data_IF_314839403303
#
_entry.id   IF_314839403303
#
_cell.length_a   1.000
_cell.length_b   1.000
_cell.length_c   1.000
_cell.angle_alpha   90.00
_cell.angle_beta   90.00
_cell.angle_gamma   90.00
#
_symmetry.space_group_name_H-M   'P 1'
#
loop_
_entity.id
_entity.type
_entity.pdbx_description
1 polymer ?
#
# COMPACT_ATOMS: atom_id res chain seq x y z
N UNK A 1 14.09 -20.52 4.48
CA UNK A 1 15.01 -19.80 4.48
C UNK A 1 14.31 -18.40 4.33
N UNK A 2 14.52 -17.37 5.40
CA UNK A 2 13.97 -16.02 5.43
C UNK A 2 15.59 -15.33 5.07
N UNK A 3 15.11 -14.18 3.65
CA UNK A 3 15.63 -13.34 3.60
C UNK A 3 15.02 -12.23 3.99
N UNK A 4 15.58 -11.76 5.04
CA UNK A 4 15.26 -10.73 5.71
C UNK A 4 16.38 -9.34 5.22
N UNK A 5 15.90 -8.53 5.02
CA UNK A 5 17.07 -6.76 4.61
C UNK A 5 16.83 -6.33 5.93
N UNK A 6 17.89 -6.47 6.62
CA UNK A 6 17.89 -5.74 7.69
C UNK A 6 19.54 -5.40 7.71
N UNK A 7 19.58 -3.78 7.53
CA UNK A 7 20.86 -2.54 7.20
C UNK A 7 21.45 -3.00 8.54
N UNK A 8 21.45 -3.39 9.46
CA UNK A 8 22.26 -3.98 10.54
C UNK A 8 21.80 -5.28 11.28
N UNK A 9 22.76 -6.19 11.06
CA UNK A 9 22.18 -7.44 11.90
C UNK A 9 23.24 -8.46 11.44
N UNK A 10 23.88 -8.81 13.29
CA UNK A 10 25.02 -9.72 13.07
C UNK A 10 24.88 -11.14 12.07
N UNK A 11 24.88 -11.13 10.49
CA UNK A 11 24.69 -12.14 9.98
C UNK A 11 25.69 -13.41 10.45
N UNK A 12 26.31 -13.26 10.99
CA UNK A 12 27.38 -14.30 11.54
C UNK A 12 27.25 -15.09 12.44
N UNK A 13 26.00 -14.95 13.03
CA UNK A 13 25.27 -15.33 14.16
C UNK A 13 24.66 -16.67 13.91
N UNK A 14 23.89 -16.07 12.15
CA UNK A 14 22.48 -16.96 12.25
C UNK A 14 22.99 -17.66 10.68
N UNK A 15 23.24 -18.87 9.94
CA UNK A 15 23.55 -19.19 8.71
C UNK A 15 22.46 -19.20 8.04
N UNK A 16 21.08 -18.97 8.36
CA UNK A 16 19.84 -18.49 7.55
C UNK A 16 19.43 -17.31 7.11
N UNK A 17 20.20 -16.61 7.80
CA UNK A 17 20.10 -14.78 7.55
C UNK A 17 20.93 -14.85 6.40
N UNK A 18 20.68 -14.36 5.40
CA UNK A 18 21.52 -13.48 4.55
C UNK A 18 20.91 -11.55 4.48
N UNK A 19 22.22 -11.18 4.45
CA UNK A 19 21.72 -9.51 4.12
C UNK A 19 22.64 -9.50 3.11
N UNK A 20 22.13 -8.50 2.02
CA UNK A 20 21.84 -7.89 0.57
C UNK A 20 22.48 -6.23 1.02
N UNK A 21 23.63 -6.18 0.72
CA UNK A 21 23.85 -4.78 0.65
C UNK A 21 23.80 -4.06 -1.18
N UNK A 22 22.94 -3.18 -1.19
CA UNK A 22 22.84 -2.66 -2.81
C UNK A 22 22.49 -1.22 -2.70
N UNK A 23 22.71 -0.28 -3.43
CA UNK A 23 22.66 0.92 -3.99
C UNK A 23 21.23 1.87 -3.26
N UNK A 24 21.06 2.68 -2.80
CA UNK A 24 19.34 2.80 -2.85
C UNK A 24 18.64 3.08 -3.95
N UNK A 25 17.87 2.48 -4.22
CA UNK A 25 16.76 2.28 -5.64
C UNK A 25 15.59 2.39 -5.31
N UNK A 26 15.08 2.40 -4.15
CA UNK A 26 13.51 2.59 -3.78
C UNK A 26 13.55 1.22 -3.14
N UNK A 27 12.23 1.06 -2.41
CA UNK A 27 11.21 -0.08 -1.64
C UNK A 27 11.36 -1.24 -2.59
N UNK A 28 10.40 -0.47 -4.07
CA UNK A 28 10.08 -1.82 -4.97
C UNK A 28 11.46 -2.78 -4.89
N UNK A 29 12.54 -2.55 -5.98
CA UNK A 29 13.48 -2.59 -6.38
C UNK A 29 14.09 -3.72 -5.13
N UNK A 30 14.22 -2.94 -3.72
CA UNK A 30 14.62 -3.87 -2.55
C UNK A 30 13.83 -5.46 -2.29
N UNK A 31 12.70 -5.24 -2.53
CA UNK A 31 11.66 -6.64 -2.68
C UNK A 31 11.29 -7.38 -3.63
N UNK A 32 12.08 -6.93 -4.71
CA UNK A 32 12.68 -7.42 -5.90
C UNK A 32 13.49 -8.48 -5.59
N UNK A 33 14.30 -7.79 -5.36
CA UNK A 33 15.84 -8.94 -5.04
C UNK A 33 15.61 -9.71 -3.90
N UNK A 34 14.80 -9.42 -3.16
CA UNK A 34 14.54 -10.09 -1.53
C UNK A 34 14.00 -11.33 -1.96
N UNK A 35 12.94 -11.19 -3.30
CA UNK A 35 11.78 -12.15 -3.88
C UNK A 35 13.28 -13.01 -4.42
N UNK A 36 13.94 -12.40 -5.69
CA UNK A 36 15.30 -13.20 -6.23
C UNK A 36 15.82 -13.73 -5.68
N UNK A 37 16.38 -13.56 -4.17
CA UNK A 37 17.34 -14.23 -3.56
C UNK A 37 16.16 -15.55 -2.86
N UNK A 38 15.10 -15.40 -2.75
CA UNK A 38 14.43 -16.28 -1.52
C UNK A 38 14.44 -17.57 -2.14
N UNK A 39 14.66 -18.59 -1.67
CA UNK A 39 14.41 -20.30 -1.81
C UNK A 39 13.55 -20.87 -1.39
N UNK A 40 12.47 -20.60 -0.81
CA UNK A 40 11.35 -20.67 -0.10
C UNK A 40 10.25 -21.23 -0.90
N UNK A 41 9.32 -21.94 -0.37
CA UNK A 41 8.47 -22.08 -1.36
C UNK A 41 6.91 -20.88 -1.32
N UNK A 42 7.42 -20.19 -0.16
CA UNK A 42 6.52 -19.24 0.10
C UNK A 42 7.32 -17.99 0.69
N UNK A 43 7.20 -17.12 0.15
CA UNK A 43 7.46 -15.94 0.78
C UNK A 43 6.46 -14.69 1.35
N UNK A 44 7.20 -14.05 2.74
CA UNK A 44 6.42 -13.04 3.04
C UNK A 44 7.34 -11.75 3.26
N UNK A 45 6.66 -10.32 3.05
CA UNK A 45 7.40 -9.30 3.20
C UNK A 45 7.67 -9.04 4.45
N UNK A 46 7.90 -8.23 5.30
CA UNK A 46 8.43 -7.48 6.47
C UNK A 46 9.04 -6.12 6.49
N UNK A 47 8.19 -5.18 6.44
CA UNK A 47 8.41 -3.38 6.48
C UNK A 47 9.88 -3.48 7.45
N UNK A 48 10.66 -3.00 7.43
CA UNK A 48 11.90 -2.16 8.06
C UNK A 48 11.80 -1.77 9.78
N UNK A 49 10.56 -1.24 9.77
CA UNK A 49 10.03 -0.06 10.59
C UNK A 49 8.83 -1.23 11.64
N UNK A 50 8.15 -2.32 11.38
CA UNK A 50 7.65 -3.32 11.76
C UNK A 50 8.00 -4.51 12.38
N UNK A 51 7.25 -5.34 12.87
CA UNK A 51 7.15 -6.74 13.31
C UNK A 51 6.36 -7.88 13.30
N UNK A 52 6.46 -8.91 13.05
CA UNK A 52 5.66 -9.98 12.95
C UNK A 52 5.35 -10.79 14.65
N UNK A 53 4.20 -11.48 14.65
CA UNK A 53 4.05 -12.22 16.00
C UNK A 53 4.68 -13.65 15.72
N UNK A 54 5.35 -13.82 16.53
CA UNK A 54 6.40 -15.26 16.42
C UNK A 54 5.70 -16.37 16.24
N UNK A 55 4.29 -16.84 15.99
CA UNK A 55 4.03 -17.74 15.44
C UNK A 55 2.86 -17.19 13.94
N UNK A 56 3.30 -16.15 13.26
CA UNK A 56 2.78 -15.54 11.70
C UNK A 56 3.14 -16.46 11.15
N UNK A 57 4.08 -16.98 10.59
CA UNK A 57 4.54 -18.05 9.64
C UNK A 57 4.29 -19.34 10.03
N UNK A 58 4.58 -19.88 11.12
CA UNK A 58 3.48 -21.31 11.52
C UNK A 58 2.00 -21.04 11.21
N UNK A 59 1.10 -20.50 11.23
CA UNK A 59 -0.07 -20.33 11.37
C UNK A 59 -0.52 -19.82 10.27
N UNK A 60 0.34 -19.12 8.85
CA UNK A 60 0.12 -18.72 7.70
C UNK A 60 0.69 -20.12 7.04
N UNK A 61 1.32 -20.28 7.30
CA UNK A 61 1.94 -22.01 6.35
C UNK A 61 1.15 -23.00 6.87
N UNK A 62 0.45 -23.53 8.23
CA UNK A 62 -0.24 -24.67 8.19
C UNK A 62 -1.22 -24.13 7.24
N UNK A 63 -2.12 -22.79 7.11
CA UNK A 63 -3.42 -22.61 6.16
C UNK A 63 -3.04 -22.93 4.85
N UNK A 64 -1.55 -22.34 4.35
CA UNK A 64 -1.24 -22.40 3.20
C UNK A 64 -1.08 -23.89 2.74
N UNK A 65 -0.49 -24.73 3.68
CA UNK A 65 -0.36 -26.38 3.37
C UNK A 65 -1.70 -27.38 3.38
N UNK A 66 -2.26 -26.71 4.51
CA UNK A 66 -3.73 -27.55 4.16
C UNK A 66 -4.75 -27.47 3.37
N UNK A 67 -4.53 -26.01 2.45
CA UNK A 67 -5.38 -25.69 1.42
C UNK A 67 -4.88 -25.89 -0.01
N UNK A 68 -3.93 -26.32 0.53
CA UNK A 68 -2.72 -25.92 -1.35
C UNK A 68 -2.94 -24.34 -1.72
N UNK A 69 -3.00 -23.11 -0.69
CA UNK A 69 -2.92 -22.12 -0.89
C UNK A 69 -1.63 -21.16 -1.69
N UNK A 70 -2.61 -20.07 -3.36
CA UNK A 70 -1.42 -19.58 -3.38
C UNK A 70 -1.01 -18.13 -2.89
N UNK A 71 -1.87 -18.22 -2.18
CA UNK A 71 -1.83 -17.05 -1.10
C UNK A 71 -2.60 -17.01 0.14
N UNK A 72 -2.06 -16.69 1.81
CA UNK A 72 -3.00 -16.69 2.74
C UNK A 72 -3.12 -15.02 3.33
N UNK A 73 -3.97 -14.50 3.55
CA UNK A 73 -3.75 -13.21 3.87
C UNK A 73 -4.33 -12.75 5.60
N UNK A 74 -3.67 -12.08 6.39
CA UNK A 74 -4.09 -12.20 7.85
C UNK A 74 -4.43 -10.89 7.96
N UNK A 75 -5.08 -10.63 9.39
CA UNK A 75 -5.36 -9.10 9.94
C UNK A 75 -3.82 -8.41 10.57
N UNK A 76 -4.06 -7.24 10.97
CA UNK A 76 -2.55 -6.65 11.78
C UNK A 76 -3.43 -5.63 12.78
N UNK A 77 -2.61 -5.52 13.43
CA UNK A 77 -2.63 -4.79 14.80
C UNK A 77 -1.69 -3.57 13.81
N UNK A 78 -3.02 -2.32 14.25
CA UNK A 78 -2.19 -0.65 14.14
C UNK A 78 -1.35 -0.33 15.51
N UNK A 79 -0.15 -0.19 15.28
CA UNK A 79 0.27 0.28 16.54
C UNK A 79 0.72 2.07 16.48
N UNK A 80 0.10 2.80 17.64
CA UNK A 80 0.14 3.87 17.61
C UNK A 80 0.30 4.43 19.16
N UNK A 81 1.68 5.16 19.21
CA UNK A 81 2.13 5.07 20.15
C UNK A 81 1.93 3.68 21.60
N UNK A 82 1.22 4.34 22.47
CA UNK A 82 1.49 3.33 23.52
C UNK A 82 0.04 2.41 23.34
N UNK A 83 -0.81 2.42 22.19
CA UNK A 83 -1.97 2.35 21.91
C UNK A 83 -2.20 1.04 20.88
N UNK A 84 -2.92 0.26 20.58
CA UNK A 84 -2.90 -0.96 20.13
C UNK A 84 -4.53 -1.21 19.53
N UNK A 85 -4.61 -0.77 18.04
CA UNK A 85 -5.88 -0.86 17.35
C UNK A 85 -6.05 -2.43 16.65
N UNK A 86 -6.40 -3.21 16.40
CA UNK A 86 -6.98 -4.43 15.97
C UNK A 86 -7.87 -4.19 14.65
N UNK A 87 -6.77 -3.99 13.74
CA UNK A 87 -8.05 -4.00 11.64
C UNK A 87 -8.05 -5.23 11.77
N UNK A 88 -9.24 -5.83 11.48
CA UNK A 88 -9.85 -6.79 11.31
C UNK A 88 -11.06 -6.54 10.51
N UNK A 89 -10.37 -6.67 8.97
CA UNK A 89 -11.46 -6.72 7.65
C UNK A 89 -11.63 -8.01 7.51
N UNK A 90 -12.60 -8.93 8.55
CA UNK A 90 -12.26 -9.77 8.21
C UNK A 90 -12.93 -10.43 6.21
N UNK A 91 -11.74 -11.37 5.88
CA UNK A 91 -12.77 -12.20 4.45
C UNK A 91 -14.00 -13.23 5.36
N UNK A 92 -15.04 -12.91 4.67
CA UNK A 92 -15.84 -14.01 5.24
C UNK A 92 -15.58 -14.94 4.79
N UNK A 93 -14.97 -16.16 3.77
CA UNK A 93 -14.39 -16.72 2.97
C UNK A 93 -13.39 -16.90 2.31
N UNK A 94 -12.87 -17.73 2.21
CA UNK A 94 -11.83 -17.75 0.76
C UNK A 94 -12.33 -17.17 -0.78
N UNK A 95 -11.91 -15.98 -1.24
CA UNK A 95 -12.57 -15.23 -1.89
C UNK A 95 -12.01 -15.47 -3.85
N UNK A 96 -12.02 -15.74 -4.59
CA UNK A 96 -11.95 -14.95 -5.73
C UNK A 96 -10.82 -14.07 -5.81
N UNK A 97 -9.70 -14.35 -6.63
CA UNK A 97 -8.46 -13.61 -6.52
C UNK A 97 -8.92 -12.24 -7.26
N UNK A 98 -10.21 -12.26 -8.15
CA UNK A 98 -10.12 -11.17 -8.89
C UNK A 98 -11.40 -9.50 -8.04
N UNK A 99 -11.88 -11.01 -7.37
CA UNK A 99 -13.36 -10.51 -6.43
C UNK A 99 -12.51 -9.72 -5.13
N UNK A 100 -11.25 -10.43 -4.79
CA UNK A 100 -10.26 -10.00 -3.45
C UNK A 100 -9.30 -8.88 -4.25
N UNK A 101 -8.94 -8.40 -5.52
CA UNK A 101 -8.23 -7.35 -6.22
C UNK A 101 -9.21 -6.12 -6.18
N UNK A 102 -10.58 -6.45 -6.58
CA UNK A 102 -11.93 -5.59 -7.09
C UNK A 102 -11.92 -5.07 -5.41
N UNK A 103 -11.53 -6.19 -4.14
CA UNK A 103 -12.08 -5.28 -2.50
C UNK A 103 -10.74 -4.38 -2.42
N UNK A 104 -9.68 -4.31 -3.09
CA UNK A 104 -8.15 -3.71 -2.89
C UNK A 104 -8.95 -2.08 -3.36
N UNK A 105 -8.68 -2.08 -4.76
CA UNK A 105 -9.39 -0.84 -5.79
C UNK A 105 -10.43 -0.39 -4.68
N UNK A 106 -10.97 -1.22 -4.33
CA UNK A 106 -12.70 -0.40 -3.39
C UNK A 106 -11.73 -0.03 -2.03
N UNK A 107 -11.02 -0.11 -1.89
CA UNK A 107 -10.07 0.61 -0.61
C UNK A 107 -11.18 -0.53 0.70
N UNK A 108 -11.61 -1.68 0.38
CA UNK A 108 -12.18 -2.51 1.45
C UNK A 108 -10.91 -2.95 2.27
N UNK A 109 -10.08 -3.60 1.11
CA UNK A 109 -8.92 -4.32 1.96
C UNK A 109 -7.42 -3.46 1.35
N UNK A 110 -6.92 -3.62 2.19
CA UNK A 110 -5.48 -2.83 2.35
C UNK A 110 -4.62 -4.21 1.07
N UNK A 111 -4.14 -3.00 0.34
CA UNK A 111 -2.84 -3.78 -0.62
C UNK A 111 -1.54 -3.43 -0.24
N UNK A 112 -1.49 -4.42 0.28
CA UNK A 112 -0.07 -3.80 1.30
C UNK A 112 0.28 -5.77 0.74
N UNK A 113 1.76 -5.74 1.02
CA UNK A 113 2.54 -7.39 0.79
C UNK A 113 2.54 -8.37 1.74
N UNK A 114 2.78 -6.67 3.02
CA UNK A 114 3.29 -7.51 4.60
C UNK A 114 2.46 -8.16 5.01
N UNK A 115 1.40 -8.29 4.98
CA UNK A 115 0.47 -9.10 5.85
C UNK A 115 -0.02 -10.71 4.56
N UNK A 116 0.27 -11.07 3.91
CA UNK A 116 0.37 -11.66 3.08
C UNK A 116 1.42 -12.52 2.67
N UNK A 117 1.46 -14.30 2.80
CA UNK A 117 2.25 -15.06 2.53
C UNK A 117 1.90 -15.30 1.03
N UNK A 118 2.76 -15.43 0.52
CA UNK A 118 2.00 -15.32 -1.35
C UNK A 118 3.31 -16.97 -1.71
N UNK A 119 3.02 -17.41 -2.40
CA UNK A 119 3.63 -18.52 -3.01
C UNK A 119 4.86 -17.69 -3.95
N UNK A 120 6.25 -18.13 -3.67
CA UNK A 120 7.54 -17.40 -4.06
C UNK A 120 7.22 -17.91 -5.83
N UNK A 121 6.44 -18.46 -6.33
CA UNK A 121 6.71 -18.63 -8.11
C UNK A 121 6.07 -17.74 -8.91
N UNK A 122 4.71 -17.42 -7.78
CA UNK A 122 4.23 -15.98 -8.23
C UNK A 122 4.72 -15.06 -8.57
N UNK A 123 5.72 -14.76 -8.03
CA UNK A 123 6.95 -13.22 -9.06
C UNK A 123 7.67 -13.66 -9.61
N UNK A 124 7.27 -14.92 -10.55
CA UNK A 124 8.50 -14.87 -11.43
C UNK A 124 8.37 -13.92 -12.61
N UNK A 125 7.23 -13.58 -13.20
CA UNK A 125 6.93 -12.82 -14.22
C UNK A 125 6.33 -11.10 -13.70
N UNK A 126 6.64 -11.00 -12.18
CA UNK A 126 5.87 -9.62 -11.98
C UNK A 126 7.03 -8.87 -11.99
N UNK A 127 6.37 -7.77 -12.63
CA UNK A 127 7.43 -6.07 -12.77
C UNK A 127 7.70 -5.42 -11.43
N UNK A 128 8.71 -4.88 -11.18
CA UNK A 128 8.92 -4.17 -10.07
C UNK A 128 9.32 -2.82 -10.79
N UNK A 129 8.18 -1.94 -10.82
CA UNK A 129 8.39 -0.72 -10.90
C UNK A 129 9.58 0.10 -10.30
N UNK A 130 10.90 0.39 -11.08
CA UNK A 130 12.29 1.67 -10.42
C UNK A 130 11.53 2.98 -9.83
N UNK A 131 10.92 3.42 -10.37
CA UNK A 131 10.55 4.70 -10.33
C UNK A 131 9.26 4.79 -9.51
N UNK A 132 8.15 3.72 -9.20
CA UNK A 132 7.36 3.84 -8.03
C UNK A 132 7.39 3.21 -6.33
N UNK A 133 7.69 4.22 -5.83
CA UNK A 133 7.90 4.40 -4.33
C UNK A 133 6.57 4.30 -3.33
N UNK A 134 5.56 4.92 -4.06
CA UNK A 134 4.10 4.42 -3.40
C UNK A 134 3.08 4.10 -4.47
N UNK A 135 1.90 3.01 -3.56
CA UNK A 135 1.28 1.68 -4.28
C UNK A 135 2.03 1.00 -5.34
N UNK A 136 3.86 0.91 -4.78
CA UNK A 136 4.32 -0.41 -5.57
C UNK A 136 3.57 -1.75 -5.11
N UNK A 137 3.11 -1.95 -3.50
CA UNK A 137 2.57 -2.97 -3.39
C UNK A 137 1.52 -3.75 -4.25
N UNK A 138 0.48 -2.02 -4.47
CA UNK A 138 -0.48 -2.51 -5.66
C UNK A 138 -0.39 -3.16 -6.62
N UNK A 139 0.50 -2.21 -6.94
CA UNK A 139 1.45 -2.72 -8.55
C UNK A 139 1.60 -4.12 -9.00
N UNK A 140 1.79 -4.62 -7.87
CA UNK A 140 3.03 -5.87 -7.75
C UNK A 140 1.73 -6.98 -7.50
N UNK A 141 1.13 -7.05 -6.68
CA UNK A 141 -0.51 -7.65 -6.34
C UNK A 141 -1.47 -7.34 -7.69
N UNK A 142 -1.87 -6.86 -8.51
CA UNK A 142 -2.31 -6.64 -9.36
C UNK A 142 -2.08 -7.54 -10.20
N UNK A 143 -0.65 -7.61 -10.54
CA UNK A 143 -0.03 -8.74 -11.83
C UNK A 143 -0.89 -10.14 -10.97
N UNK A 144 -0.24 -10.41 -9.85
CA UNK A 144 -0.35 -11.43 -8.65
C UNK A 144 -1.94 -12.22 -8.85
N UNK A 145 -3.15 -11.29 -8.85
CA UNK A 145 -4.06 -11.53 -8.68
C UNK A 145 -5.27 -11.40 -9.95
N UNK A 146 -4.44 -10.93 -11.09
CA UNK A 146 -5.07 -11.14 -12.18
C UNK A 146 -4.79 -12.34 -12.73
N UNK A 147 -4.16 -13.38 -11.95
CA UNK A 147 -4.05 -15.03 -12.10
C UNK A 147 -4.93 -15.37 -11.56
N UNK A 148 -5.55 -16.68 -11.87
CA UNK A 148 -6.91 -17.53 -11.03
C UNK A 148 -6.06 -18.02 -9.79
N UNK A 149 -5.68 -17.69 -8.98
CA UNK A 149 -5.03 -17.94 -7.76
C UNK A 149 -5.99 -18.70 -6.58
N UNK A 150 -5.49 -19.46 -5.32
CA UNK A 150 -6.07 -19.69 -4.53
C UNK A 150 -5.68 -18.84 -3.38
N UNK A 151 -6.72 -17.89 -2.94
CA UNK A 151 -6.65 -17.35 -1.77
C UNK A 151 -7.44 -17.94 -0.28
N UNK A 152 -6.59 -18.28 0.51
CA UNK A 152 -7.17 -18.38 1.91
C UNK A 152 -7.08 -17.06 2.97
N UNK A 153 -7.55 -17.19 3.99
CA UNK A 153 -7.56 -15.93 5.06
C UNK A 153 -7.55 -16.37 6.25
N UNK A 154 -6.87 -15.99 7.30
CA UNK A 154 -7.17 -16.61 8.78
C UNK A 154 -7.22 -14.86 9.32
N UNK A 155 -8.81 -15.34 10.21
CA UNK A 155 -9.23 -14.45 10.79
C UNK A 155 -8.38 -14.24 12.68
N UNK A 156 -6.70 -13.82 12.26
CA UNK A 156 -5.84 -13.77 13.40
C UNK A 156 -5.17 -11.96 13.20
N UNK A 157 -5.16 -11.19 13.72
CA UNK A 157 -4.11 -10.26 13.12
C UNK A 157 -2.67 -10.64 14.15
N UNK A 158 -1.97 -10.56 12.80
CA UNK A 158 -0.28 -11.09 13.47
C UNK A 158 0.60 -10.13 13.03
N UNK A 159 0.43 -9.53 11.92
CA UNK A 159 1.22 -8.17 11.47
C UNK A 159 1.01 -7.14 12.62
N UNK A 160 2.47 -6.51 13.02
CA UNK A 160 2.22 -5.09 13.54
C UNK A 160 3.19 -4.04 13.07
N UNK A 161 1.84 -3.16 12.86
CA UNK A 161 2.08 -1.88 11.70
C UNK A 161 2.34 -1.11 12.55
N UNK A 162 3.49 -0.52 12.91
CA UNK A 162 4.33 0.51 13.65
C UNK A 162 4.16 1.72 13.04
N UNK A 163 2.80 3.00 13.67
CA UNK A 163 2.90 3.93 13.57
C UNK A 163 4.03 4.77 13.80
N UNK A 164 4.81 5.10 12.84
CA UNK A 164 6.01 6.37 13.10
C UNK A 164 5.41 7.69 12.40
N UNK A 165 5.62 8.81 13.11
CA UNK A 165 5.06 10.09 12.69
C UNK A 165 6.47 10.56 11.24
N UNK A 166 7.18 9.71 11.27
CA UNK A 166 8.67 10.28 9.93
C UNK A 166 8.58 9.35 8.52
N UNK A 167 7.51 8.41 8.37
CA UNK A 167 7.18 7.60 7.37
C UNK A 167 6.55 8.49 6.05
N UNK A 168 7.48 7.60 4.56
CA UNK A 168 7.32 8.32 3.95
C UNK A 168 5.80 8.85 3.34
N UNK A 169 4.90 8.02 3.27
CA UNK A 169 3.66 8.44 3.24
C UNK A 169 2.56 9.16 3.57
N UNK A 170 3.20 10.05 4.56
CA UNK A 170 2.58 10.96 5.42
C UNK A 170 2.57 12.30 4.81
N UNK A 171 3.83 12.66 4.48
CA UNK A 171 4.16 14.37 3.70
C UNK A 171 3.70 13.96 2.20
N UNK A 172 2.63 14.60 2.14
CA UNK A 172 1.74 15.16 0.49
C UNK A 172 2.34 16.44 0.55
N UNK A 173 3.30 15.97 -0.99
CA UNK A 173 4.18 16.83 -0.90
C UNK A 173 4.31 16.66 -2.45
N UNK A 174 4.65 17.64 -3.89
CA UNK A 174 4.85 17.09 -4.99
C UNK A 174 5.39 16.03 -5.54
N UNK A 175 6.68 15.24 -5.02
CA UNK A 175 7.10 14.30 -5.43
C UNK A 175 6.18 12.87 -5.22
N UNK A 176 5.15 12.86 -4.09
CA UNK A 176 4.44 11.90 -3.33
C UNK A 176 3.28 11.58 -4.47
N UNK A 177 2.44 13.01 -5.06
CA UNK A 177 1.72 13.39 -6.03
C UNK A 177 2.34 12.59 -7.78
N UNK A 178 3.44 12.82 -7.92
CA UNK A 178 4.00 12.19 -9.10
C UNK A 178 3.98 10.50 -9.17
N UNK A 179 4.49 10.45 -8.05
CA UNK A 179 5.03 8.68 -8.08
C UNK A 179 3.40 8.09 -8.05
N UNK A 180 1.99 9.21 -7.22
CA UNK A 180 0.60 8.25 -7.97
C UNK A 180 0.19 7.87 -8.73
N UNK A 181 0.68 9.02 -9.49
CA UNK A 181 0.59 9.69 -11.15
C UNK A 181 1.22 8.78 -12.21
N UNK A 182 2.49 8.11 -11.92
CA UNK A 182 3.29 7.15 -12.50
C UNK A 182 2.41 5.55 -12.04
N UNK A 183 2.38 5.46 -10.63
CA UNK A 183 1.71 4.52 -10.68
C UNK A 183 0.23 4.24 -11.69
N UNK A 184 -0.27 5.35 -11.58
CA UNK A 184 -1.76 5.35 -12.32
C UNK A 184 -1.42 4.94 -13.84
N UNK A 185 -0.59 5.90 -14.40
CA UNK A 185 0.29 5.44 -15.82
C UNK A 185 0.43 4.05 -16.03
N UNK A 186 1.50 3.57 -15.64
CA UNK A 186 1.71 2.16 -15.36
C UNK A 186 1.08 0.81 -14.81
N UNK A 187 -0.02 0.83 -13.97
CA UNK A 187 -1.27 0.48 -13.67
C UNK A 187 -2.55 0.01 -15.02
N UNK A 188 -2.73 1.41 -15.41
CA UNK A 188 -3.70 1.22 -17.05
C UNK A 188 -3.13 0.68 -18.33
N UNK A 189 -1.60 0.19 -18.39
CA UNK A 189 -1.24 -0.91 -19.13
C UNK A 189 -1.69 -2.60 -18.82
N UNK A 190 -2.08 -2.50 -17.59
CA UNK A 190 -1.80 -4.10 -17.12
C UNK A 190 -3.33 -4.25 -16.36
N UNK A 191 -4.09 -3.01 -16.19
CA UNK A 191 -5.21 -2.99 -15.34
C UNK A 191 -6.45 -3.72 -16.15
N UNK A 192 -6.74 -5.29 -15.51
CA UNK A 192 -7.86 -5.75 -16.49
C UNK A 192 -9.54 -4.46 -16.26
N UNK A 193 -10.09 -5.15 -17.48
CA UNK A 193 -10.95 -4.34 -18.19
C UNK A 193 -11.95 -4.02 -17.27
N UNK A 194 -12.31 -4.68 -16.45
CA UNK A 194 -14.03 -4.57 -14.95
C UNK A 194 -12.84 -3.80 -14.03
N UNK A 195 -12.05 -3.25 -13.77
CA UNK A 195 -11.29 -2.41 -12.68
C UNK A 195 -11.34 -0.99 -12.86
N UNK A 196 -11.72 -0.31 -11.90
CA UNK A 196 -11.82 1.39 -12.03
C UNK A 196 -10.78 1.72 -10.95
N UNK A 197 -10.41 2.79 -11.67
CA UNK A 197 -9.32 3.89 -10.81
C UNK A 197 -9.70 4.88 -10.59
N UNK A 198 -11.20 5.25 -10.59
CA UNK A 198 -11.49 6.71 -10.32
C UNK A 198 -11.39 6.86 -8.29
N UNK A 199 -11.13 5.96 -7.40
CA UNK A 199 -11.38 6.02 -6.50
C UNK A 199 -9.19 6.47 -6.25
N UNK A 200 -8.38 5.65 -6.95
CA UNK A 200 -6.69 6.24 -7.09
C UNK A 200 -6.96 7.42 -7.27
N UNK A 201 -6.94 8.12 -8.71
CA UNK A 201 -7.78 9.52 -9.21
C UNK A 201 -8.35 10.19 -8.07
N UNK A 202 -9.34 10.17 -7.98
CA UNK A 202 -9.69 10.41 -6.69
C UNK A 202 -8.85 11.22 -5.63
N UNK A 203 -8.11 10.47 -4.98
CA UNK A 203 -7.38 10.29 -3.87
C UNK A 203 -5.86 11.03 -4.26
N UNK A 204 -5.33 10.89 -5.94
CA UNK A 204 -4.47 12.63 -5.92
C UNK A 204 -4.96 13.56 -6.06
N UNK A 205 -6.19 13.76 -6.65
CA UNK A 205 -7.14 15.11 -6.80
C UNK A 205 -6.98 15.71 -5.88
N UNK A 206 -7.63 14.79 -4.28
CA UNK A 206 -7.29 15.34 -2.96
C UNK A 206 -6.18 15.56 -2.48
N UNK A 207 -5.24 14.82 -2.90
CA UNK A 207 -3.58 15.30 -2.48
C UNK A 207 -3.28 16.32 -3.15
N UNK A 208 -3.54 16.32 -4.09
CA UNK A 208 -3.22 18.34 -5.21
C UNK A 208 -3.44 19.33 -3.87
N UNK A 209 -5.05 19.21 -3.62
CA UNK A 209 -5.63 20.23 -2.99
C UNK A 209 -4.67 20.16 -1.83
N UNK A 210 -4.37 18.91 -0.62
CA UNK A 210 -3.89 19.15 0.66
C UNK A 210 -2.68 19.65 0.40
N UNK A 211 -1.40 19.11 -0.67
CA UNK A 211 -0.04 20.03 -1.12
C UNK A 211 -0.13 20.88 -0.97
N UNK A 212 -0.97 21.77 -1.64
CA UNK A 212 -0.76 23.03 -2.00
C UNK A 212 -0.12 23.96 -3.19
N UNK A 213 0.58 22.69 -3.50
CA UNK A 213 1.64 23.00 -4.84
C UNK A 213 1.42 22.44 -6.37
N UNK A 214 -0.06 22.71 -6.52
CA UNK A 214 -0.36 23.33 -7.82
C UNK A 214 -1.56 23.96 -8.07
N UNK A 215 -1.11 24.92 -9.53
CA UNK A 215 -2.15 25.47 -10.17
C UNK A 215 -3.57 24.96 -9.98
N UNK A 216 -4.75 26.03 -9.75
CA UNK A 216 -6.09 25.33 -10.48
C UNK A 216 -5.94 24.67 -11.70
N UNK A 217 -5.20 24.94 -12.66
CA UNK A 217 -5.13 24.49 -14.20
C UNK A 217 -4.61 23.05 -13.94
N UNK A 218 -3.42 22.92 -13.28
CA UNK A 218 -3.20 21.55 -12.97
C UNK A 218 -4.19 20.58 -12.82
N UNK A 219 -4.75 20.98 -11.47
CA UNK A 219 -5.41 20.41 -10.32
C UNK A 219 -7.42 20.08 -11.94
N UNK A 220 -7.42 21.02 -12.71
CA UNK A 220 -8.13 20.44 -13.03
C UNK A 220 -8.18 20.00 -14.87
N UNK A 221 -7.40 19.99 -15.20
CA UNK A 221 -6.15 18.66 -16.36
C UNK A 221 -5.89 17.70 -16.17
N UNK A 222 -5.71 17.02 -14.58
CA UNK A 222 -5.36 16.08 -14.47
C UNK A 222 -6.91 15.14 -14.10
N UNK A 223 -6.60 14.31 -14.46
CA UNK A 223 -8.02 13.74 -14.58
C UNK A 223 -9.27 14.49 -14.59
N UNK A 224 -9.91 15.04 -15.63
CA UNK A 224 -11.30 16.14 -15.90
C UNK A 224 -12.37 15.00 -15.24
N UNK A 225 -12.66 14.27 -15.50
CA UNK A 225 -13.79 13.70 -14.99
C UNK A 225 -14.04 12.78 -14.06
N UNK A 226 -12.83 12.75 -13.19
CA UNK A 226 -12.76 12.54 -12.08
C UNK A 226 -13.40 13.45 -10.69
N UNK A 227 -14.43 12.97 -10.52
CA UNK A 227 -15.07 13.54 -9.06
C UNK A 227 -14.56 12.75 -7.50
N UNK A 228 -13.96 13.54 -6.57
CA UNK A 228 -13.51 13.23 -5.37
C UNK A 228 -15.00 12.48 -4.47
N UNK A 229 -15.01 11.15 -4.27
CA UNK A 229 -16.42 10.58 -3.43
C UNK A 229 -16.06 11.32 -1.81
N UNK A 230 -17.34 11.35 -1.65
CA UNK A 230 -17.83 12.40 -0.17
C UNK A 230 -16.95 10.91 0.94
N UNK A 231 -16.75 9.65 0.51
CA UNK A 231 -15.98 8.87 1.22
C UNK A 231 -14.65 9.03 1.56
N UNK A 232 -14.00 9.55 0.71
CA UNK A 232 -13.13 10.11 1.50
C UNK A 232 -12.17 11.00 2.01
N UNK A 233 -13.41 12.07 2.56
CA UNK A 233 -13.55 13.08 3.22
C UNK A 233 -14.29 13.58 4.56
N UNK A 234 -13.42 14.02 5.30
CA UNK A 234 -14.42 13.77 6.18
C UNK A 234 -15.09 14.89 6.65
N UNK A 235 -16.59 15.11 7.33
CA UNK A 235 -17.49 15.50 7.59
C UNK A 235 -17.13 17.49 7.06
N UNK A 236 -16.50 17.90 7.77
CA UNK A 236 -16.12 19.26 7.74
C UNK A 236 -15.15 19.67 6.29
N UNK A 237 -15.19 18.93 4.97
CA UNK A 237 -14.33 19.12 3.94
C UNK A 237 -15.51 18.52 3.20
N UNK A 238 -16.59 18.03 3.60
CA UNK A 238 -17.74 18.16 2.45
C UNK A 238 -18.33 19.28 1.57
N UNK A 239 -18.66 20.10 2.52
CA UNK A 239 -19.33 21.27 2.20
C UNK A 239 -18.77 21.82 1.04
N UNK A 240 -17.19 21.89 1.02
CA UNK A 240 -16.34 22.87 -0.27
C UNK A 240 -15.98 22.49 -1.37
N UNK A 241 -16.01 20.83 -1.14
CA UNK A 241 -15.71 20.30 -2.22
C UNK A 241 -16.47 20.31 -3.72
N UNK A 242 -17.92 20.55 -3.44
CA UNK A 242 -18.59 20.88 -5.06
C UNK A 242 -18.13 22.22 -5.43
N UNK A 243 -17.32 22.83 -4.90
CA UNK A 243 -16.60 24.21 -4.75
C UNK A 243 -15.49 24.30 -5.46
N UNK A 244 -14.48 22.80 -5.36
CA UNK A 244 -13.29 22.33 -5.89
C UNK A 244 -13.03 22.62 -7.49
N UNK A 245 -14.17 22.73 -7.74
CA UNK A 245 -14.24 22.38 -9.54
C UNK A 245 -13.76 23.97 -10.12
N UNK A 246 -14.52 24.97 -9.29
CA UNK A 246 -14.16 26.59 -9.45
C UNK A 246 -12.67 27.27 -9.22
N UNK A 247 -12.49 28.13 -9.81
CA UNK A 247 -11.26 28.62 -9.30
C UNK A 247 -11.38 28.76 -7.79
N UNK A 248 -12.50 29.76 -7.87
CA UNK A 248 -12.62 30.27 -6.49
C UNK A 248 -12.30 29.55 -5.39
N UNK A 249 -13.35 28.48 -5.46
CA UNK A 249 -13.78 27.34 -4.68
C UNK A 249 -12.07 26.36 -4.29
N UNK A 250 -11.44 26.12 -4.73
CA UNK A 250 -9.64 25.86 -5.34
C UNK A 250 -9.27 26.48 -4.62
N UNK A 251 -8.98 27.81 -4.44
CA UNK A 251 -7.82 28.80 -4.02
C UNK A 251 -8.39 28.70 -2.07
N UNK A 252 -9.42 28.45 -1.90
CA UNK A 252 -10.05 28.80 -0.44
C UNK A 252 -10.23 27.20 -0.19
N UNK A 253 -10.27 26.21 -0.80
CA UNK A 253 -9.90 25.02 -0.32
C UNK A 253 -7.93 24.56 0.16
N UNK A 254 -7.23 25.58 -1.03
CA UNK A 254 -5.70 25.15 -0.93
C UNK A 254 -5.30 26.26 0.26
N UNK A 255 -5.90 27.13 0.86
CA UNK A 255 -6.02 27.96 1.67
C UNK A 255 -6.24 27.63 3.12
N UNK A 256 -7.54 26.67 3.18
CA UNK A 256 -7.75 25.99 4.17
C UNK A 256 -7.18 24.58 4.68
N UNK A 257 -6.54 24.13 3.75
CA UNK A 257 -5.34 22.79 4.10
C UNK A 257 -4.28 23.38 4.34
N UNK A 258 -3.80 24.57 3.84
CA UNK A 258 -2.16 25.46 4.22
C UNK A 258 -2.68 25.72 5.52
N UNK A 259 -3.30 26.45 5.88
CA UNK A 259 -3.50 27.08 7.46
C UNK A 259 -3.73 25.67 8.47
N UNK A 260 -4.53 24.45 7.96
CA UNK A 260 -4.27 23.35 8.46
C UNK A 260 -2.83 22.82 8.98
N UNK A 261 -2.14 22.75 7.90
CA UNK A 261 -1.12 21.96 8.22
C UNK A 261 -0.30 23.34 8.90
N UNK A 262 -0.25 24.38 8.97
CA UNK A 262 0.53 25.38 10.14
C UNK A 262 0.20 25.42 11.21
N UNK A 263 -1.20 25.17 11.84
CA UNK A 263 -1.35 24.63 12.79
C UNK A 263 -1.12 23.16 13.93
N UNK A 264 -0.81 22.35 12.53
CA UNK A 264 -0.52 20.97 13.29
C UNK A 264 1.17 21.01 13.85
N UNK A 265 2.22 21.96 12.85
CA UNK A 265 3.41 22.02 13.23
C UNK A 265 3.65 22.82 14.59
N UNK A 266 2.35 23.83 15.05
CA UNK A 266 2.20 24.62 16.63
C UNK A 266 2.14 23.33 17.58
N UNK A 267 1.65 21.95 17.57
CA UNK A 267 1.47 20.78 18.38
C UNK A 267 2.24 19.97 18.57
N UNK A 268 3.01 20.01 17.79
CA UNK A 268 4.39 18.97 17.98
C UNK A 268 5.58 19.79 18.75
#
# INVERSE_FOLDING_TARGET
SCILTITRCNSTKYNYIQVIHKKNEGVSIARQIGVKHSKGLYSIHVDADDYIDKCEIERMMDIALKFNADMVVCDYILEYKKNKFVYQKGMKDACDAFDFLKQIYNGIFIGTLWNKLIKTSLYNNVIFLKQCNYCEDVYILTQILSNNISINYINEALYHYCYDASSLTREINRNYIINRIIFIQEIEKILPLDLDLSRFKAGIKLSILKSGEYTYKEYINLYPNTNIPKELLNKRNLLFLSTANFFIGYQFLKILFNLKKRFKSFHL
#
